data_IF_380776637437
#
_entry.id   IF_380776637437
#
_cell.length_a   1.000
_cell.length_b   1.000
_cell.length_c   1.000
_cell.angle_alpha   90.00
_cell.angle_beta   90.00
_cell.angle_gamma   90.00
#
_symmetry.space_group_name_H-M   'P 1'
#
loop_
_entity.id
_entity.type
_entity.pdbx_description
1 polymer ?
#
# COMPACT_ATOMS: atom_id res chain seq x y z
N UNK A 1 1.27 -5.96 -0.87
CA UNK A 1 1.34 -4.91 -1.51
C UNK A 1 -0.60 -4.30 -0.95
N UNK A 2 -0.40 -2.65 -0.66
CA UNK A 2 -1.61 -2.09 0.15
C UNK A 2 -2.02 -0.94 -1.29
N UNK A 3 -2.76 -1.15 -1.34
CA UNK A 3 -3.39 0.30 -2.31
C UNK A 3 -4.37 1.22 -1.52
N UNK A 4 -5.02 1.20 -0.75
CA UNK A 4 -5.62 1.77 0.33
C UNK A 4 -5.76 1.80 1.93
N UNK A 5 -5.89 2.94 2.57
CA UNK A 5 -5.77 2.94 3.83
C UNK A 5 -6.53 1.72 4.67
N UNK A 6 -7.54 1.79 3.95
CA UNK A 6 -8.73 0.83 4.71
C UNK A 6 -8.26 -0.67 4.33
N UNK A 7 -7.15 -1.26 3.74
CA UNK A 7 -6.63 -2.49 3.91
C UNK A 7 -6.24 -2.99 5.21
N UNK A 8 -5.56 -1.40 5.61
CA UNK A 8 -4.57 -1.69 6.92
C UNK A 8 -5.21 -2.04 8.12
N UNK A 9 -5.67 -3.53 8.12
CA UNK A 9 -6.74 -4.43 8.95
C UNK A 9 -5.76 -4.00 10.43
N UNK A 10 -6.86 -4.99 11.19
CA UNK A 10 -6.03 -5.36 12.73
C UNK A 10 -5.34 -6.56 12.60
N UNK A 11 -5.55 -7.44 11.37
CA UNK A 11 -5.00 -8.57 11.13
C UNK A 11 -3.75 -8.49 10.02
N UNK A 12 -3.57 -7.69 9.43
CA UNK A 12 -2.52 -7.40 8.18
C UNK A 12 -1.29 -6.55 9.53
N UNK A 13 -1.94 -6.07 10.48
CA UNK A 13 -0.80 -5.30 11.13
C UNK A 13 -0.32 -5.86 11.98
N UNK A 14 -1.08 -7.07 12.71
CA UNK A 14 -0.22 -7.81 12.88
C UNK A 14 0.38 -8.86 12.42
N UNK A 15 -0.06 -9.65 11.11
CA UNK A 15 0.98 -10.37 10.03
C UNK A 15 2.64 -9.24 10.09
N UNK A 16 1.66 -8.30 9.72
CA UNK A 16 3.34 -7.20 9.53
C UNK A 16 4.19 -7.32 11.01
N UNK A 17 3.89 -7.10 11.86
CA UNK A 17 4.41 -7.03 13.30
C UNK A 17 5.40 -8.46 13.42
N UNK A 18 4.93 -9.60 13.43
CA UNK A 18 5.41 -10.93 13.56
C UNK A 18 6.53 -11.04 12.88
N UNK A 19 6.44 -10.97 10.90
CA UNK A 19 7.45 -10.74 10.01
C UNK A 19 8.62 -9.15 10.87
N UNK A 20 8.02 -8.13 11.63
CA UNK A 20 9.13 -7.23 11.46
C UNK A 20 9.91 -8.00 12.80
N UNK A 21 9.31 -8.35 13.46
CA UNK A 21 9.81 -9.29 14.80
C UNK A 21 10.79 -10.78 14.42
N UNK A 22 10.51 -11.27 13.38
CA UNK A 22 11.26 -12.21 12.86
C UNK A 22 12.60 -11.37 11.67
N UNK A 23 13.22 -10.35 11.91
CA UNK A 23 13.82 -9.26 11.42
C UNK A 23 13.64 -9.07 9.84
N UNK A 24 12.84 -9.23 9.52
CA UNK A 24 12.44 -8.67 8.17
C UNK A 24 11.81 -7.74 7.69
N UNK A 25 12.69 -6.98 7.22
CA UNK A 25 12.55 -5.45 6.31
C UNK A 25 11.24 -5.49 5.42
N UNK A 26 9.73 -4.75 6.30
CA UNK A 26 8.64 -4.77 4.88
C UNK A 26 8.87 -3.34 4.07
N UNK A 27 8.71 -3.73 2.78
CA UNK A 27 8.33 -2.82 1.73
C UNK A 27 6.81 -2.86 1.50
N UNK A 28 6.18 -1.50 0.47
CA UNK A 28 5.11 -1.30 0.23
C UNK A 28 5.37 -0.97 -1.48
N UNK A 29 5.31 -1.78 -2.35
CA UNK A 29 4.93 -1.07 -3.60
C UNK A 29 3.25 -1.03 -3.96
N UNK A 30 2.77 0.02 -4.17
CA UNK A 30 1.47 0.16 -4.52
C UNK A 30 1.25 0.58 -5.66
N UNK A 31 0.29 0.46 -6.40
CA UNK A 31 -0.40 1.34 -7.89
C UNK A 31 -1.51 1.81 -8.12
N UNK A 32 -1.32 2.94 -8.71
CA UNK A 32 -2.38 4.12 -8.64
C UNK A 32 -3.20 3.67 -9.59
N UNK A 33 -4.44 4.08 -9.44
CA UNK A 33 -5.63 3.43 -9.70
C UNK A 33 -6.85 4.17 -9.38
N UNK A 34 -7.51 4.60 -10.20
CA UNK A 34 -8.20 5.64 -10.79
C UNK A 34 -9.30 5.20 -9.86
N UNK A 35 -10.10 5.66 -8.94
CA UNK A 35 -11.07 5.73 -8.18
C UNK A 35 -10.94 5.10 -6.49
N UNK A 36 -9.80 4.71 -6.66
CA UNK A 36 -8.93 4.20 -5.46
C UNK A 36 -8.10 4.89 -4.42
N UNK A 37 -6.86 5.30 -5.32
CA UNK A 37 -5.66 6.18 -4.43
C UNK A 37 -5.44 7.19 -5.43
N UNK A 38 -6.32 7.59 -6.26
CA UNK A 38 -5.82 8.69 -7.07
C UNK A 38 -5.86 10.25 -6.71
N UNK A 39 -6.05 9.80 -5.25
CA UNK A 39 -5.62 10.93 -4.64
C UNK A 39 -4.71 11.20 -3.72
N UNK A 40 -4.10 12.76 -3.66
CA UNK A 40 -3.10 12.88 -2.90
C UNK A 40 -3.46 12.45 -1.51
N UNK A 41 -4.28 12.96 -0.58
CA UNK A 41 -4.71 12.55 0.57
C UNK A 41 -5.02 11.39 0.90
N UNK A 42 -5.09 10.31 0.07
CA UNK A 42 -5.64 9.22 0.09
C UNK A 42 -4.25 8.50 0.23
N UNK A 43 -3.15 8.55 -0.73
CA UNK A 43 -1.76 8.08 -0.89
C UNK A 43 -1.23 8.81 0.30
N UNK A 44 -1.07 10.51 0.72
CA UNK A 44 -0.43 10.76 2.03
C UNK A 44 -1.10 9.85 3.24
N UNK A 45 -2.47 9.63 3.75
CA UNK A 45 -2.62 8.15 4.87
C UNK A 45 -2.12 7.42 4.47
N UNK A 46 -2.06 6.60 3.37
CA UNK A 46 -1.49 5.07 3.38
C UNK A 46 -0.27 5.09 3.65
N UNK A 47 0.44 5.91 3.03
CA UNK A 47 2.11 6.29 3.51
C UNK A 47 2.03 6.42 5.10
N UNK A 48 1.67 7.40 5.74
CA UNK A 48 1.37 7.68 6.83
C UNK A 48 1.49 6.18 8.17
N UNK A 49 -0.29 5.83 7.49
CA UNK A 49 -0.33 4.44 8.36
C UNK A 49 0.67 3.39 8.02
N UNK A 50 1.13 2.93 6.42
CA UNK A 50 2.44 1.81 6.47
C UNK A 50 3.17 2.42 7.35
N UNK A 51 3.95 3.05 7.76
CA UNK A 51 5.03 4.07 8.23
C UNK A 51 4.92 3.31 9.96
N UNK A 52 3.57 4.46 10.59
CA UNK A 52 3.47 4.56 11.80
C UNK A 52 2.99 3.20 12.34
N UNK A 53 2.21 3.34 11.75
CA UNK A 53 1.09 1.80 12.76
C UNK A 53 1.63 0.57 11.67
N UNK A 54 2.08 -0.39 10.76
CA UNK A 54 2.71 -1.05 10.32
C UNK A 54 4.01 -1.07 10.42
N UNK A 55 4.78 -0.06 10.08
CA UNK A 55 5.87 0.12 10.28
C UNK A 55 6.66 -0.70 8.52
N UNK A 56 5.82 -1.25 7.50
CA UNK A 56 6.25 -0.77 6.52
C UNK A 56 6.85 0.37 5.77
N UNK A 57 7.95 0.44 4.88
CA UNK A 57 7.98 1.33 4.30
C UNK A 57 7.50 1.88 2.83
N UNK A 58 6.86 2.56 2.48
CA UNK A 58 6.06 2.76 1.15
C UNK A 58 7.41 2.99 0.46
N UNK A 59 7.21 1.89 -0.59
CA UNK A 59 8.92 1.93 -1.78
C UNK A 59 8.53 2.52 -3.20
N UNK A 60 7.39 1.63 -3.98
CA UNK A 60 7.31 2.35 -5.12
C UNK A 60 5.65 2.52 -5.21
N UNK A 61 5.31 3.34 -6.02
CA UNK A 61 4.21 3.72 -6.67
C UNK A 61 4.03 3.40 -8.04
N UNK A 62 3.92 2.34 -8.65
CA UNK A 62 3.76 2.04 -10.21
C UNK A 62 2.53 2.93 -10.84
N UNK A 63 3.10 3.31 -12.07
CA UNK A 63 1.48 3.63 -12.79
C UNK A 63 0.79 2.02 -13.49
N UNK A 64 -0.34 1.87 -13.40
CA UNK A 64 -0.59 1.19 -14.13
C UNK A 64 -0.55 0.59 -15.78
N UNK A 65 -0.17 -0.37 -15.84
CA UNK A 65 0.22 -1.86 -16.64
C UNK A 65 -0.40 -1.59 -17.88
N UNK A 66 0.12 -1.42 -19.03
CA UNK A 66 -0.90 -1.57 -20.44
C UNK A 66 -1.47 -3.18 -20.48
N UNK A 67 -1.35 -3.44 -19.80
CA UNK A 67 -2.37 -5.27 -19.49
C UNK A 67 -3.88 -4.58 -20.31
N UNK A 68 -4.42 -6.03 -21.39
CA UNK A 68 -5.47 -5.68 -21.86
C UNK A 68 -6.54 -5.87 -20.65
N UNK A 69 -7.42 -4.74 -21.03
CA UNK A 69 -8.97 -4.33 -19.79
C UNK A 69 -8.42 -3.33 -19.07
N UNK A 70 -6.92 -3.25 -18.51
CA UNK A 70 -6.82 -2.86 -17.95
C UNK A 70 -6.72 -0.83 -17.96
N UNK A 71 -7.27 -0.44 -18.94
CA UNK A 71 -7.61 1.50 -19.20
C UNK A 71 -8.29 1.82 -18.46
N UNK A 72 -9.25 1.07 -18.32
CA UNK A 72 -10.23 1.76 -16.84
C UNK A 72 -9.77 2.14 -15.38
N UNK A 73 -8.88 1.76 -14.87
CA UNK A 73 -8.17 1.45 -13.87
C UNK A 73 -6.84 2.85 -13.97
N UNK A 74 -6.35 3.55 -15.03
CA UNK A 74 -5.97 4.49 -15.11
C UNK A 74 -6.48 5.70 -15.51
#
# INVERSE_FOLDING_TARGET
>A
HFNHPRELTNAAEAACRAMRQAGFVLLNQSVLLKGVNDHVEVLEELCRELMYRLGVKPYYLHHGDLARGMAHRR
#
